data_IF_617773644630
#
_entry.id   IF_617773644630
#
_cell.length_a   1.000
_cell.length_b   1.000
_cell.length_c   1.000
_cell.angle_alpha   90.00
_cell.angle_beta   90.00
_cell.angle_gamma   90.00
#
_symmetry.space_group_name_H-M   'P 1'
#
loop_
_entity.id
_entity.type
_entity.pdbx_description
1 polymer ?
#
# COMPACT_ATOMS: atom_id res chain seq x y z
N UNK A 1 -5.59 26.87 10.14
CA UNK A 1 -4.50 25.33 9.75
C UNK A 1 -4.79 26.30 8.09
N UNK A 2 -3.37 26.63 8.14
CA UNK A 2 -3.20 26.72 6.77
C UNK A 2 -3.27 25.76 5.77
N UNK A 3 -3.95 25.40 4.56
CA UNK A 3 -4.35 24.18 4.15
C UNK A 3 -3.41 23.95 3.14
N UNK A 4 -1.73 24.63 2.84
CA UNK A 4 -1.11 24.50 2.15
C UNK A 4 0.06 23.99 3.03
N UNK A 5 -0.02 24.65 4.29
CA UNK A 5 1.01 23.19 5.12
C UNK A 5 0.49 22.24 5.18
N UNK A 6 -0.55 21.94 5.34
CA UNK A 6 -1.45 20.22 5.54
C UNK A 6 -1.09 19.65 4.61
N UNK A 7 -1.47 20.62 2.95
CA UNK A 7 -1.22 19.27 1.99
C UNK A 7 0.50 18.76 1.80
N UNK A 8 1.22 19.99 2.20
CA UNK A 8 2.70 19.61 2.38
C UNK A 8 2.91 18.52 3.50
N UNK A 9 2.72 18.70 4.94
CA UNK A 9 2.66 17.62 5.47
C UNK A 9 2.04 16.23 5.17
N UNK A 10 0.88 16.36 4.37
CA UNK A 10 0.71 15.02 3.40
C UNK A 10 0.99 14.28 2.88
N UNK A 11 1.37 15.67 1.95
CA UNK A 11 2.57 14.71 0.66
C UNK A 11 3.90 14.26 1.68
N UNK A 12 4.70 15.08 2.70
CA UNK A 12 5.61 14.45 3.19
C UNK A 12 5.08 12.58 3.67
N UNK A 13 3.91 12.70 4.25
CA UNK A 13 3.79 11.62 4.73
C UNK A 13 3.81 10.40 3.65
N UNK A 14 2.66 10.73 2.96
CA UNK A 14 2.75 9.83 1.66
C UNK A 14 4.45 9.54 0.96
N UNK A 15 4.94 10.98 0.91
CA UNK A 15 6.76 10.57 0.16
C UNK A 15 7.44 9.12 1.47
N UNK A 16 6.99 9.54 2.73
CA UNK A 16 7.89 8.61 4.01
C UNK A 16 7.52 6.99 3.43
N UNK A 17 6.40 6.82 3.13
CA UNK A 17 5.72 5.33 2.56
C UNK A 17 6.15 4.88 1.62
N UNK A 18 6.01 5.92 0.29
CA UNK A 18 6.61 5.16 -1.07
C UNK A 18 8.12 5.46 -0.64
N UNK A 19 9.29 5.87 0.33
CA UNK A 19 10.56 5.85 0.22
C UNK A 19 10.57 4.75 1.20
N UNK A 20 9.89 4.07 1.76
CA UNK A 20 9.59 2.76 2.75
C UNK A 20 9.79 1.52 1.84
N UNK A 21 9.31 1.77 0.40
CA UNK A 21 9.38 0.43 -0.41
C UNK A 21 10.56 0.29 -0.88
N UNK A 22 12.00 1.08 -1.05
CA UNK A 22 12.98 1.47 -1.18
C UNK A 22 13.55 0.42 -0.42
N UNK A 23 13.47 0.44 0.72
CA UNK A 23 13.68 -0.58 1.98
C UNK A 23 13.78 -2.03 1.68
N UNK A 24 12.94 -2.62 0.60
CA UNK A 24 12.68 -3.36 0.53
C UNK A 24 13.74 -4.55 -0.97
N UNK A 25 14.43 -3.28 -1.19
CA UNK A 25 15.87 -3.85 -2.14
C UNK A 25 17.21 -4.00 -0.97
N UNK A 26 16.81 -3.90 0.22
CA UNK A 26 18.08 -3.69 0.81
C UNK A 26 18.67 -4.77 1.36
N UNK A 27 18.00 -5.85 1.53
CA UNK A 27 18.53 -7.39 1.63
C UNK A 27 19.85 -7.33 0.49
N UNK A 28 19.49 -7.56 -0.85
CA UNK A 28 20.25 -7.52 -1.79
C UNK A 28 21.81 -6.88 -1.70
N UNK A 29 21.91 -5.65 -0.90
CA UNK A 29 22.99 -5.43 -0.58
C UNK A 29 23.93 -6.33 0.16
N UNK A 30 23.38 -7.45 1.04
CA UNK A 30 23.96 -8.31 1.74
C UNK A 30 23.85 -10.04 1.24
N UNK A 31 22.52 -9.59 0.22
CA UNK A 31 22.36 -11.78 0.34
C UNK A 31 22.32 -11.25 -1.31
N UNK A 32 22.36 -12.90 -1.63
CA UNK A 32 22.23 -12.99 -3.38
C UNK A 32 20.38 -13.27 -3.62
N UNK A 33 20.17 -13.75 -2.40
CA UNK A 33 18.52 -14.50 -2.51
C UNK A 33 18.24 -14.72 -1.26
N UNK A 34 16.62 -14.47 -1.04
CA UNK A 34 15.77 -14.34 -0.13
C UNK A 34 15.02 -15.71 0.15
N UNK A 35 15.38 -16.02 1.21
CA UNK A 35 14.72 -17.42 1.50
C UNK A 35 12.55 -17.49 0.99
N UNK A 36 12.17 -18.25 0.34
CA UNK A 36 11.06 -18.49 -0.15
C UNK A 36 10.03 -18.06 1.72
N UNK A 37 10.26 -18.66 2.69
CA UNK A 37 10.10 -18.79 4.12
C UNK A 37 9.57 -17.10 4.45
N UNK A 38 10.73 -16.24 4.24
CA UNK A 38 10.75 -14.68 4.37
C UNK A 38 9.69 -14.38 3.41
N UNK A 39 9.80 -14.46 2.73
CA UNK A 39 8.61 -13.78 1.51
C UNK A 39 7.45 -14.54 1.32
N UNK A 40 7.53 -15.70 2.14
CA UNK A 40 5.55 -15.95 2.60
C UNK A 40 4.84 -15.00 3.41
N UNK A 41 6.23 -15.22 4.54
CA UNK A 41 5.72 -14.48 5.73
C UNK A 41 5.61 -13.08 6.17
N UNK A 42 6.49 -12.52 5.25
CA UNK A 42 6.38 -11.00 4.56
C UNK A 42 5.23 -10.49 3.71
N UNK A 43 4.51 -11.52 3.09
CA UNK A 43 3.44 -10.87 2.63
C UNK A 43 2.36 -11.46 3.01
N UNK A 44 2.19 -12.52 4.32
CA UNK A 44 1.44 -12.66 4.97
C UNK A 44 1.29 -11.52 6.11
N UNK A 45 2.37 -10.69 6.76
CA UNK A 45 2.68 -9.66 7.57
C UNK A 45 1.89 -8.27 6.70
N UNK A 46 2.11 -8.34 5.68
CA UNK A 46 1.87 -7.10 4.66
C UNK A 46 -0.13 -7.21 4.57
N UNK A 47 -0.59 -8.64 4.58
CA UNK A 47 -1.99 -8.73 4.08
C UNK A 47 -2.57 -8.77 5.58
N UNK A 48 -1.96 -8.70 6.80
CA UNK A 48 -2.80 -9.03 8.35
C UNK A 48 -2.40 -7.55 8.18
N UNK A 49 -1.61 -6.54 7.98
CA UNK A 49 -1.40 -4.93 8.26
C UNK A 49 -2.76 -4.40 7.24
N UNK A 50 -2.88 -5.04 6.19
CA UNK A 50 -3.45 -3.68 5.47
C UNK A 50 -4.78 -4.22 5.48
N UNK A 51 -5.47 -5.62 5.99
CA UNK A 51 -7.07 -6.46 6.00
C UNK A 51 -7.06 -5.36 7.59
N UNK A 52 -6.15 -5.25 8.39
CA UNK A 52 -6.81 -4.76 9.68
C UNK A 52 -6.70 -2.82 9.50
N UNK A 53 -5.97 -2.26 9.06
CA UNK A 53 -6.25 -1.12 8.43
C UNK A 53 -7.42 -1.11 7.71
N UNK A 54 -7.83 -1.82 7.04
CA UNK A 54 -8.89 -1.34 6.22
C UNK A 54 -10.19 -1.77 6.53
N UNK A 55 -10.29 -2.96 8.25
CA UNK A 55 -11.82 -3.13 8.61
C UNK A 55 -11.20 -2.44 10.03
N UNK A 56 -10.43 -2.37 10.63
CA UNK A 56 -10.57 -1.57 12.29
C UNK A 56 -10.19 0.03 12.18
N UNK A 57 -9.53 0.53 10.90
CA UNK A 57 -9.39 1.85 10.30
C UNK A 57 -10.53 2.75 9.80
N UNK A 58 -10.12 2.32 8.57
CA UNK A 58 -10.89 2.90 7.31
C UNK A 58 -12.47 2.48 8.09
N UNK A 59 -13.27 0.96 7.44
CA UNK A 59 -14.31 0.93 7.38
C UNK A 59 -14.84 1.35 8.67
N UNK A 60 -14.01 1.10 9.77
CA UNK A 60 -15.36 1.32 11.11
C UNK A 60 -15.23 3.44 10.86
N UNK A 61 -13.94 4.32 10.95
CA UNK A 61 -14.41 5.60 10.81
C UNK A 61 -15.38 6.07 9.30
N UNK A 62 -15.07 5.69 8.33
CA UNK A 62 -16.43 5.57 7.27
C UNK A 62 -17.85 5.66 7.94
N UNK A 63 -18.05 4.46 8.73
CA UNK A 63 -19.38 4.31 9.43
C UNK A 63 -19.55 4.98 10.57
N UNK A 64 -18.74 5.52 10.90
CA UNK A 64 -18.85 7.02 12.09
C UNK A 64 -19.23 8.11 11.48
N UNK A 65 -18.98 8.70 10.29
CA UNK A 65 -19.17 9.96 9.66
C UNK A 65 -20.24 9.89 8.29
N UNK A 66 -20.48 8.51 8.33
CA UNK A 66 -21.78 8.20 7.40
C UNK A 66 -22.44 6.85 7.35
N UNK A 67 -23.82 6.56 6.12
CA UNK A 67 -24.00 5.15 6.23
C UNK A 67 -23.69 3.86 5.60
N UNK A 68 -23.79 2.75 6.34
CA UNK A 68 -23.18 1.66 5.31
C UNK A 68 -23.67 1.61 3.86
N UNK A 69 -24.67 1.98 2.73
CA UNK A 69 -24.22 2.47 1.96
C UNK A 69 -23.44 3.55 1.24
N UNK A 70 -22.84 4.34 1.90
CA UNK A 70 -21.95 5.11 1.15
C UNK A 70 -20.79 4.47 1.54
N UNK A 71 -20.10 3.63 2.87
CA UNK A 71 -18.99 3.31 2.26
C UNK A 71 -19.10 2.19 1.65
N UNK A 72 -19.98 1.44 1.20
CA UNK A 72 -19.84 0.16 0.24
C UNK A 72 -19.77 0.88 -0.69
N UNK A 73 -20.42 2.14 -1.02
CA UNK A 73 -20.63 2.22 -2.43
C UNK A 73 -19.20 2.75 -3.21
N UNK A 74 -18.21 3.29 -2.02
CA UNK A 74 -16.73 3.60 -1.86
C UNK A 74 -16.03 2.60 -2.13
N UNK A 75 -16.50 1.42 -1.40
CA UNK A 75 -15.74 0.05 -1.32
C UNK A 75 -16.22 -0.27 -2.63
N UNK A 76 -16.87 -0.24 -3.31
CA UNK A 76 -16.83 -0.51 -4.79
C UNK A 76 -16.38 -0.32 -6.07
N UNK A 77 -16.69 1.19 -5.83
CA UNK A 77 -15.83 2.12 -6.70
C UNK A 77 -13.87 1.49 -6.49
N UNK A 78 -13.18 1.57 -5.21
CA UNK A 78 -11.96 1.05 -5.25
C UNK A 78 -11.82 0.12 -5.63
N UNK A 79 -12.73 -0.91 -5.48
CA UNK A 79 -12.78 -1.98 -6.33
C UNK A 79 -12.55 -2.17 -8.07
N UNK A 80 -13.52 -1.34 -7.72
CA UNK A 80 -13.48 -1.31 -9.98
C UNK A 80 -12.32 -0.40 -10.16
N UNK A 81 -11.60 0.57 -9.93
CA UNK A 81 -10.66 1.31 -10.25
C UNK A 81 -9.76 -0.16 -10.21
N UNK A 82 -9.42 -0.86 -8.94
CA UNK A 82 -8.11 -1.96 -9.47
C UNK A 82 -8.27 -2.48 -10.54
N UNK A 83 -9.57 -3.32 -10.37
CA UNK A 83 -10.17 -4.19 -11.55
C UNK A 83 -10.07 -3.36 -13.19
N UNK A 84 -10.08 -2.16 -12.89
CA UNK A 84 -10.23 -1.47 -14.52
C UNK A 84 -8.54 -1.54 -14.82
N UNK A 85 -7.86 -1.02 -13.70
CA UNK A 85 -6.56 -0.80 -14.48
C UNK A 85 -5.94 -1.81 -14.05
N UNK A 86 -6.07 -2.84 -13.93
CA UNK A 86 -5.56 -4.67 -14.12
C UNK A 86 -6.29 -5.15 -15.51
N UNK A 87 -7.36 -4.71 -15.78
CA UNK A 87 -7.39 -5.08 -17.59
C UNK A 87 -6.32 -4.43 -18.06
N UNK A 88 -6.42 -3.17 -18.17
CA UNK A 88 -5.44 -1.71 -18.85
C UNK A 88 -4.02 -3.00 -18.88
N UNK A 89 -3.93 -3.37 -17.96
CA UNK A 89 -2.76 -4.07 -17.94
C UNK A 89 -2.60 -5.41 -18.44
N UNK A 90 -3.40 -5.83 -17.96
CA UNK A 90 -3.77 -7.48 -18.93
C UNK A 90 -3.64 -7.54 -20.17
N UNK A 91 -4.36 -6.43 -20.73
CA UNK A 91 -4.23 -6.03 -21.95
C UNK A 91 -3.18 -6.42 -23.30
N UNK A 92 -2.21 -5.59 -22.00
CA UNK A 92 -0.55 -5.43 -22.61
C UNK A 92 0.29 -6.72 -22.08
N UNK A 93 -0.08 -7.96 -23.10
CA UNK A 93 0.97 -8.94 -22.82
C UNK A 93 2.38 -8.91 -22.89
N UNK A 94 2.85 -9.00 -21.65
CA UNK A 94 4.49 -8.75 -21.57
C UNK A 94 4.84 -10.37 -21.53
N UNK A 95 5.63 -10.88 -22.38
CA UNK A 95 6.45 -11.88 -22.78
C UNK A 95 8.24 -11.61 -21.85
N UNK A 96 8.03 -12.21 -20.74
CA UNK A 96 9.30 -12.11 -19.84
C UNK A 96 10.81 -12.14 -20.75
N UNK A 97 10.57 -12.94 -21.78
CA UNK A 97 11.62 -13.03 -22.75
C UNK A 97 12.50 -12.20 -23.30
N UNK A 98 11.30 -10.87 -23.62
CA UNK A 98 11.80 -9.61 -23.71
C UNK A 98 12.45 -8.51 -22.95
N UNK A 99 12.49 -9.07 -21.69
CA UNK A 99 13.17 -8.13 -20.31
C UNK A 99 14.58 -8.07 -20.69
N UNK A 100 15.49 -9.07 -21.58
CA UNK A 100 16.53 -8.88 -21.72
C UNK A 100 17.27 -7.98 -22.55
N UNK A 101 16.48 -6.86 -23.31
CA UNK A 101 16.31 -6.04 -24.51
C UNK A 101 15.66 -4.99 -23.70
N UNK A 102 15.63 -4.89 -22.33
CA UNK A 102 14.30 -4.08 -21.79
C UNK A 102 14.37 -2.28 -22.36
N UNK A 103 13.94 -2.05 -23.52
CA UNK A 103 13.79 -0.92 -23.88
C UNK A 103 12.72 0.05 -22.27
N UNK A 104 13.55 1.05 -22.09
CA UNK A 104 12.73 2.19 -21.17
C UNK A 104 11.59 1.77 -20.97
N UNK A 105 10.49 2.04 -21.78
CA UNK A 105 9.51 1.68 -22.50
C UNK A 105 8.70 0.05 -21.63
N UNK A 106 9.17 -0.57 -21.27
CA UNK A 106 9.42 -1.72 -20.60
C UNK A 106 8.82 -1.95 -19.39
N UNK A 107 10.37 -1.04 -19.02
CA UNK A 107 10.36 -1.03 -17.45
C UNK A 107 9.38 0.32 -17.24
N UNK A 108 9.32 0.49 -18.16
CA UNK A 108 7.74 2.00 -17.82
C UNK A 108 6.26 1.56 -17.34
N UNK A 109 6.33 0.08 -18.57
CA UNK A 109 4.82 -0.19 -17.97
C UNK A 109 5.18 -1.33 -16.67
N UNK A 110 6.06 -2.00 -16.52
CA UNK A 110 6.07 -2.98 -15.56
C UNK A 110 5.94 -2.02 -14.31
N UNK A 111 6.65 -0.75 -14.04
CA UNK A 111 6.38 0.32 -13.05
C UNK A 111 5.06 0.47 -13.31
N UNK A 112 4.26 0.95 -14.30
CA UNK A 112 3.34 1.70 -14.47
C UNK A 112 1.97 0.40 -14.13
N UNK A 113 2.27 -0.46 -14.00
CA UNK A 113 1.57 -1.96 -13.23
C UNK A 113 1.38 -1.94 -11.37
N UNK A 114 2.59 -1.63 -11.12
CA UNK A 114 3.13 -1.56 -9.66
C UNK A 114 2.12 0.20 -9.63
N UNK A 115 2.32 0.57 -10.06
CA UNK A 115 1.89 1.78 -9.89
C UNK A 115 0.95 2.11 -9.72
N UNK A 116 -0.16 1.32 -10.21
CA UNK A 116 -1.86 0.93 -9.76
C UNK A 116 -2.07 0.62 -8.06
N UNK A 117 -1.18 -0.21 -7.66
CA UNK A 117 -1.14 -0.53 -5.95
C UNK A 117 -0.45 0.24 -5.36
N UNK A 118 -0.18 1.48 -5.78
CA UNK A 118 0.47 2.73 -4.84
C UNK A 118 -0.74 3.37 -4.88
N UNK A 119 -1.31 3.77 -5.63
CA UNK A 119 -2.71 5.13 -6.20
C UNK A 119 -3.35 4.80 -4.60
N UNK A 120 -4.34 3.80 -4.40
CA UNK A 120 -5.66 3.45 -3.40
C UNK A 120 -4.49 3.40 -1.95
N UNK A 121 -3.46 3.27 -1.97
CA UNK A 121 -2.49 3.27 -0.76
C UNK A 121 -2.24 4.47 -0.10
N UNK A 122 -1.60 5.74 -0.98
CA UNK A 122 -1.71 7.07 -0.79
C UNK A 122 -3.37 7.64 -0.77
N UNK A 123 -4.42 7.00 -1.29
CA UNK A 123 -5.54 7.51 -0.98
C UNK A 123 -5.57 7.16 0.21
N UNK A 124 -5.78 6.31 1.03
CA UNK A 124 -5.78 5.51 2.47
C UNK A 124 -5.19 6.59 3.10
N UNK A 125 -3.77 7.04 2.82
CA UNK A 125 -3.04 8.02 3.94
C UNK A 125 -3.69 9.41 3.70
N UNK A 126 -4.28 9.43 2.49
CA UNK A 126 -4.97 10.61 2.43
C UNK A 126 -6.17 11.08 3.55
N UNK A 127 -7.06 10.43 3.06
CA UNK A 127 -8.45 10.17 4.36
C UNK A 127 -8.19 10.34 5.52
N UNK A 128 -7.15 9.02 5.91
CA UNK A 128 -6.60 9.45 7.52
C UNK A 128 -6.54 10.77 8.14
N UNK A 129 -6.01 11.55 7.23
CA UNK A 129 -5.64 12.90 7.43
C UNK A 129 -6.80 13.54 7.36
N UNK A 130 -8.14 13.67 7.43
CA UNK A 130 -8.96 14.10 7.35
C UNK A 130 -9.41 14.75 8.31
N UNK A 131 -9.25 14.33 9.45
CA UNK A 131 -9.38 14.91 10.48
C UNK A 131 -8.36 15.97 11.51
N UNK A 132 -7.23 15.97 10.53
CA UNK A 132 -6.04 17.11 10.62
C UNK A 132 -6.03 18.56 11.45
N UNK A 133 -6.00 19.13 12.33
CA UNK A 133 -6.61 20.16 13.09
C UNK A 133 -7.25 20.28 13.71
N UNK A 134 -8.11 19.28 13.58
CA UNK A 134 -9.62 19.30 14.81
C UNK A 134 -8.35 18.64 15.87
N UNK A 135 -9.35 18.80 17.29
CA UNK A 135 -9.07 18.51 18.77
C UNK A 135 -8.91 17.09 19.09
N UNK A 136 -7.89 16.40 19.47
CA UNK A 136 -7.57 14.93 20.32
C UNK A 136 -6.28 14.65 19.12
N UNK A 137 -6.03 15.18 18.22
CA UNK A 137 -4.60 14.78 17.44
C UNK A 137 -3.33 14.99 18.31
N UNK A 138 -2.40 14.08 18.08
CA UNK A 138 -1.36 14.16 18.36
C UNK A 138 -0.03 15.41 17.72
N UNK A 139 0.30 16.48 18.36
CA UNK A 139 1.08 17.48 18.10
C UNK A 139 2.32 17.20 17.39
N UNK A 140 2.50 17.11 15.83
CA UNK A 140 3.82 16.44 15.12
C UNK A 140 3.86 17.78 14.39
N UNK A 141 4.87 18.10 14.29
CA UNK A 141 5.67 19.41 14.07
C UNK A 141 4.32 20.72 13.69
N UNK A 142 3.95 21.08 14.72
CA UNK A 142 2.90 21.90 15.06
C UNK A 142 1.44 21.81 14.42
N UNK A 143 0.87 20.39 13.90
CA UNK A 143 0.44 19.87 13.65
C UNK A 143 -0.74 19.34 14.40
N UNK A 144 -2.19 19.07 14.73
CA UNK A 144 -2.62 18.29 15.20
C UNK A 144 -2.93 17.17 14.33
N UNK A 145 -2.24 16.18 14.55
CA UNK A 145 -2.30 14.93 13.42
C UNK A 145 -3.11 13.75 14.11
N UNK A 146 -4.29 13.10 13.22
CA UNK A 146 -5.23 12.06 13.93
C UNK A 146 -4.00 11.02 14.17
N UNK A 147 -4.96 10.08 15.24
CA UNK A 147 -3.88 9.11 15.45
C UNK A 147 -4.63 7.51 14.05
N UNK A 148 -5.36 7.95 13.51
CA UNK A 148 -5.61 6.58 12.18
C UNK A 148 -4.59 7.08 11.24
N UNK A 149 -4.32 8.26 11.25
CA UNK A 149 -3.05 9.26 10.22
C UNK A 149 -1.70 8.58 10.35
N UNK A 150 -1.39 8.75 11.70
CA UNK A 150 0.09 8.00 12.00
C UNK A 150 -0.20 6.82 12.41
N UNK A 151 -1.34 5.88 12.74
CA UNK A 151 -1.08 4.18 11.95
C UNK A 151 -1.00 4.00 11.14
N UNK A 152 -2.03 4.77 9.96
CA UNK A 152 -2.10 4.29 8.37
C UNK A 152 -0.92 4.70 7.49
N UNK A 153 0.15 5.53 8.12
CA UNK A 153 1.62 6.15 7.48
C UNK A 153 2.47 4.75 8.55
N UNK A 154 2.45 4.70 9.28
CA UNK A 154 3.39 3.44 9.47
C UNK A 154 3.11 2.23 9.16
N UNK A 155 1.61 1.80 9.06
CA UNK A 155 1.23 0.29 8.63
C UNK A 155 1.50 0.10 6.95
N UNK A 156 1.30 1.74 6.46
CA UNK A 156 1.49 1.51 5.28
C UNK A 156 3.63 1.72 4.44
N UNK A 157 4.25 2.44 5.08
CA UNK A 157 5.49 2.21 5.23
C UNK A 157 6.06 0.67 5.63
N UNK A 158 5.64 0.39 6.30
CA UNK A 158 5.87 -1.60 6.84
C UNK A 158 4.95 -2.75 5.59
N UNK A 159 3.98 -2.31 5.31
CA UNK A 159 3.91 -3.28 4.34
C UNK A 159 4.30 -2.81 3.08
N UNK A 160 4.76 -1.91 2.90
CA UNK A 160 5.83 -1.19 1.46
C UNK A 160 7.38 -2.03 1.11
N UNK A 161 7.69 -2.40 2.62
CA UNK A 161 9.09 -3.38 2.35
C UNK A 161 8.49 -4.59 1.67
N UNK A 162 7.94 -5.72 2.16
CA UNK A 162 7.50 -6.78 1.01
C UNK A 162 7.15 -6.70 -0.30
N UNK A 163 6.55 -5.62 -1.08
CA UNK A 163 6.14 -5.29 -2.13
C UNK A 163 7.57 -4.39 -2.59
N UNK A 164 8.72 -3.91 -2.16
CA UNK A 164 9.84 -3.21 -2.44
C UNK A 164 10.39 -4.36 -3.06
N UNK A 165 10.58 -5.69 -2.00
CA UNK A 165 11.25 -6.78 -1.90
C UNK A 165 10.82 -7.68 -3.18
N UNK A 166 9.40 -7.49 -3.72
CA UNK A 166 8.89 -8.57 -4.72
C UNK A 166 9.28 -7.89 -6.25
N UNK A 167 9.41 -6.26 -6.03
CA UNK A 167 9.80 -5.96 -7.24
C UNK A 167 11.47 -6.01 -7.31
N UNK A 168 11.93 -6.31 -6.11
CA UNK A 168 13.56 -5.80 -7.03
C UNK A 168 14.09 -7.74 -6.97
N UNK A 169 13.46 -8.52 -6.55
CA UNK A 169 14.23 -10.02 -7.02
C UNK A 169 13.70 -10.16 -8.73
N UNK A 170 13.24 -10.01 -9.02
CA UNK A 170 12.80 -10.67 -11.17
C UNK A 170 14.31 -9.64 -11.09
N UNK A 171 14.38 -8.45 -10.73
CA UNK A 171 15.36 -7.20 -11.38
C UNK A 171 16.57 -7.50 -10.92
N UNK A 172 16.94 -8.45 -10.11
CA UNK A 172 18.44 -8.60 -9.25
C UNK A 172 18.43 -10.12 -9.99
N UNK A 173 17.60 -10.90 -10.33
CA UNK A 173 17.81 -12.21 -11.23
C UNK A 173 18.30 -11.72 -12.73
N UNK A 174 17.53 -10.17 -13.35
CA UNK A 174 18.55 -10.34 -14.36
C UNK A 174 19.98 -8.91 -14.36
N UNK A 175 20.48 -8.94 -13.05
CA UNK A 175 21.42 -8.48 -13.44
C UNK A 175 21.17 -6.71 -13.08
N UNK A 176 20.32 -6.47 -12.53
CA UNK A 176 20.30 -4.77 -12.01
C UNK A 176 21.24 -4.61 -10.93
N UNK A 177 21.29 -3.45 -10.73
CA UNK A 177 22.47 -2.97 -10.02
C UNK A 177 21.97 -2.72 -8.45
N UNK A 178 22.10 -2.60 -7.92
CA UNK A 178 21.75 -2.86 -6.17
C UNK A 178 21.12 -1.24 -6.32
N UNK A 179 21.49 -0.15 -6.37
CA UNK A 179 20.91 1.08 -6.18
C UNK A 179 19.57 1.24 -7.44
N UNK A 180 20.06 0.89 -8.63
CA UNK A 180 19.00 0.82 -9.28
C UNK A 180 17.06 -0.14 -8.70
N UNK A 181 17.63 -1.77 -8.15
CA UNK A 181 16.65 -1.83 -7.67
C UNK A 181 16.08 -1.06 -6.68
N UNK A 182 16.64 0.05 -5.89
CA UNK A 182 15.97 0.62 -4.80
C UNK A 182 15.43 1.64 -5.64
N UNK A 183 16.14 2.14 -6.00
CA UNK A 183 15.25 3.40 -7.39
C UNK A 183 13.93 2.84 -7.91
N UNK A 184 13.99 1.86 -8.71
CA UNK A 184 12.75 1.26 -9.84
C UNK A 184 11.91 1.04 -8.27
N UNK A 185 12.23 0.26 -6.91
CA UNK A 185 10.87 0.01 -6.00
C UNK A 185 10.42 1.41 -5.41
N UNK A 186 11.23 2.77 -5.46
CA UNK A 186 10.78 3.54 -5.07
C UNK A 186 9.56 4.43 -5.98
N UNK A 187 10.34 4.24 -7.02
CA UNK A 187 9.54 4.54 -8.36
C UNK A 187 8.19 4.10 -8.48
N UNK A 188 8.29 2.87 -8.47
CA UNK A 188 6.50 2.24 -8.58
C UNK A 188 6.11 2.42 -7.63
N UNK A 189 6.28 3.18 -6.41
CA UNK A 189 4.97 3.48 -5.12
C UNK A 189 4.97 5.59 -5.24
N UNK A 190 5.83 5.88 -6.12
CA UNK A 190 5.81 7.27 -6.24
C UNK A 190 4.20 7.71 -6.41
N UNK A 191 2.91 7.13 -7.16
CA UNK A 191 1.58 7.90 -6.67
C UNK A 191 1.18 7.86 -5.57
N UNK A 192 2.09 7.28 -4.30
CA UNK A 192 1.41 7.43 -2.89
C UNK A 192 1.45 8.68 -2.39
N UNK A 193 2.10 9.38 -2.84
CA UNK A 193 2.23 10.55 -2.52
C UNK A 193 1.33 11.68 -3.37
N UNK A 194 1.27 11.01 -4.42
CA UNK A 194 -0.23 11.61 -4.50
C UNK A 194 -1.47 12.02 -4.81
N UNK A 195 -1.32 10.45 -4.55
CA UNK A 195 -2.75 10.04 -4.00
C UNK A 195 -3.34 10.63 -2.60
N UNK A 196 -2.35 10.62 -1.62
CA UNK A 196 -2.52 11.36 -0.42
C UNK A 196 -2.71 12.44 0.00
N UNK A 197 -2.21 13.31 -1.14
CA UNK A 197 -2.15 14.69 -1.30
C UNK A 197 -3.58 14.98 -2.29
N UNK A 198 -4.04 14.15 -2.92
CA UNK A 198 -5.27 14.57 -3.62
C UNK A 198 -6.22 14.28 -3.05
N UNK A 199 -6.65 12.93 -2.40
CA UNK A 199 -7.18 12.48 -1.08
C UNK A 199 -7.99 13.50 -0.32
N UNK A 200 -6.82 13.67 0.39
CA UNK A 200 -6.44 14.77 1.34
C UNK A 200 -7.49 16.19 1.21
N UNK A 201 -7.08 16.72 -0.19
CA UNK A 201 -7.49 17.71 -0.79
C UNK A 201 -9.22 17.55 -0.75
N UNK A 202 -9.29 16.60 -1.51
CA UNK A 202 -10.65 15.99 -1.98
C UNK A 202 -11.34 16.10 -0.73
N UNK A 203 -11.01 15.65 0.22
CA UNK A 203 -12.26 15.59 1.21
C UNK A 203 -12.38 16.24 2.08
N UNK A 204 -11.35 17.62 2.57
CA UNK A 204 -11.86 19.10 2.92
C UNK A 204 -12.65 19.90 1.81
N UNK A 205 -12.58 19.95 0.79
CA UNK A 205 -13.56 20.37 -0.30
C UNK A 205 -15.36 19.64 -0.13
N UNK A 206 -15.22 18.15 -0.29
CA UNK A 206 -16.07 17.87 0.33
C UNK A 206 -16.58 16.19 1.37
N UNK A 207 -16.60 16.96 2.42
CA UNK A 207 -16.48 16.04 3.71
C UNK A 207 -17.57 15.45 3.70
N UNK A 208 -18.86 15.71 2.56
CA UNK A 208 -19.92 14.88 2.57
C UNK A 208 -19.43 13.54 1.95
N UNK A 209 -18.42 13.11 1.26
CA UNK A 209 -18.27 12.44 0.22
C UNK A 209 -17.00 11.41 1.13
N UNK A 210 -16.87 11.66 2.82
CA UNK A 210 -15.84 11.29 3.30
C UNK A 210 -15.98 9.88 3.60
N UNK A 211 -17.47 9.42 4.06
CA UNK A 211 -17.36 7.99 4.45
C UNK A 211 -17.06 7.32 2.85
N UNK A 212 -17.39 7.48 1.72
CA UNK A 212 -16.70 7.32 0.51
C UNK A 212 -15.33 7.31 0.53
N UNK A 213 -15.47 8.10 0.78
CA UNK A 213 -13.13 7.76 1.00
C UNK A 213 -12.50 7.12 1.36
N UNK A 214 -13.42 6.99 2.88
CA UNK A 214 -12.74 5.64 3.63
C UNK A 214 -13.32 4.32 2.63
N UNK A 215 -14.16 4.05 2.02
CA UNK A 215 -14.70 2.98 1.94
C UNK A 215 -13.94 2.58 0.29
N UNK A 216 -13.66 3.54 -0.06
CA UNK A 216 -12.91 3.03 -1.10
C UNK A 216 -11.47 2.89 -1.51
N UNK A 217 -11.29 3.39 -0.54
CA UNK A 217 -9.77 3.13 0.25
C UNK A 217 -9.52 1.31 0.68
N UNK A 218 -10.36 1.34 1.91
CA UNK A 218 -10.45 -0.04 2.52
C UNK A 218 -10.76 -0.58 1.35
N UNK A 219 -12.01 -0.86 0.38
CA UNK A 219 -12.50 -1.85 -0.30
C UNK A 219 -11.35 -2.37 -1.63
N UNK A 220 -10.43 -1.20 -1.98
CA UNK A 220 -9.14 -1.21 -3.21
C UNK A 220 -8.05 -2.14 -1.91
N UNK A 221 -8.14 -1.89 -0.57
CA UNK A 221 -6.75 -2.55 -0.09
C UNK A 221 -7.10 -4.01 0.10
N UNK A 222 -8.58 -4.32 0.21
CA UNK A 222 -9.39 -5.81 0.83
C UNK A 222 -8.51 -6.44 -0.96
N UNK A 223 -9.26 -6.13 -1.45
CA UNK A 223 -9.67 -6.16 -2.77
C UNK A 223 -7.94 -6.91 -3.28
N UNK A 224 -6.92 -5.85 -3.29
CA UNK A 224 -5.56 -5.81 -3.37
C UNK A 224 -5.30 -7.44 -3.07
N UNK A 225 -5.35 -7.51 -1.66
CA UNK A 225 -4.76 -8.74 -0.64
C UNK A 225 -5.16 -10.03 -1.33
N UNK A 226 -6.58 -9.86 -1.50
CA UNK A 226 -7.35 -11.13 -1.62
C UNK A 226 -6.72 -11.77 -3.02
N UNK A 227 -6.28 -10.83 -4.40
CA UNK A 227 -6.40 -10.92 -5.50
C UNK A 227 -4.74 -11.15 -5.63
N UNK A 228 -3.91 -10.30 -5.05
CA UNK A 228 -2.67 -10.34 -5.56
C UNK A 228 -1.65 -10.88 -4.38
N UNK A 229 -1.53 -10.18 -2.72
CA UNK A 229 -1.14 -10.65 -1.86
C UNK A 229 -0.80 -12.51 -1.25
N UNK A 230 -2.22 -12.92 -1.01
CA UNK A 230 -2.65 -14.05 -0.45
C UNK A 230 -1.77 -15.00 -2.20
N UNK A 231 -2.75 -14.50 -3.38
CA UNK A 231 -2.44 -15.74 -4.06
C UNK A 231 -0.77 -15.67 -4.88
N UNK A 232 0.18 -14.50 -4.34
CA UNK A 232 1.52 -14.15 -4.28
C UNK A 232 2.24 -15.08 -3.72
N UNK A 233 2.33 -14.98 -1.99
CA UNK A 233 2.01 -15.77 -1.17
C UNK A 233 2.23 -17.45 -1.28
N UNK A 234 1.41 -17.86 -1.66
CA UNK A 234 1.16 -19.09 -2.33
C UNK A 234 1.54 -19.55 -3.15
N UNK A 235 2.02 -19.01 -4.20
CA UNK A 235 2.40 -19.35 -5.58
C UNK A 235 3.91 -19.57 -4.86
N UNK A 236 4.71 -18.73 -4.05
CA UNK A 236 6.12 -18.85 -3.37
C UNK A 236 6.00 -19.93 -2.57
N UNK A 237 5.03 -20.30 -1.77
CA UNK A 237 4.80 -20.98 -0.81
C UNK A 237 4.50 -22.44 -1.55
N UNK A 238 4.27 -22.90 -3.14
CA UNK A 238 4.64 -23.77 -3.09
C UNK A 238 5.76 -25.25 -2.94
N UNK A 239 6.69 -24.19 -3.25
CA UNK A 239 8.16 -24.75 -3.01
C UNK A 239 8.17 -25.29 -1.33
N UNK A 240 7.82 -24.75 -0.37
CA UNK A 240 7.81 -24.70 1.15
C UNK A 240 7.15 -25.87 1.32
N UNK A 241 7.11 -26.97 2.85
CA UNK A 241 6.54 -27.90 3.39
C UNK A 241 4.72 -27.18 3.78
N UNK A 242 3.91 -27.78 3.60
CA UNK A 242 2.66 -27.83 3.50
C UNK A 242 1.90 -26.57 3.06
N UNK A 243 2.94 -25.73 1.80
CA UNK A 243 2.48 -25.20 0.96
C UNK A 243 2.65 -23.96 1.79
N UNK A 244 3.44 -23.23 2.67
CA UNK A 244 3.83 -22.25 2.73
C UNK A 244 2.87 -21.72 4.10
N UNK A 245 1.69 -22.62 4.32
CA UNK A 245 0.47 -21.87 5.42
C UNK A 245 1.05 -21.56 6.74
N UNK A 246 2.16 -22.37 7.03
CA UNK A 246 2.57 -21.85 8.27
C UNK A 246 3.27 -20.46 8.82
N UNK A 247 3.77 -20.24 7.42
CA UNK A 247 4.74 -18.85 7.31
C UNK A 247 3.88 -17.60 6.82
N UNK A 248 2.90 -17.74 5.96
CA UNK A 248 1.28 -17.16 5.93
C UNK A 248 0.56 -16.69 6.93
N UNK A 249 0.21 -17.73 7.77
CA UNK A 249 -0.60 -17.53 9.26
C UNK A 249 0.14 -16.88 10.06
N UNK A 250 1.60 -16.89 10.24
CA UNK A 250 2.27 -16.46 11.13
C UNK A 250 2.59 -14.95 10.83
N UNK A 251 3.00 -14.64 9.86
CA UNK A 251 2.98 -13.19 8.90
C UNK A 251 1.55 -12.61 9.39
N UNK A 252 0.40 -13.07 8.44
CA UNK A 252 -0.80 -12.36 8.89
C UNK A 252 -1.23 -12.46 10.33
N UNK A 253 -1.22 -13.20 11.60
CA UNK A 253 -1.39 -12.71 12.53
C UNK A 253 -0.63 -11.72 13.18
N UNK A 254 1.08 -11.65 12.75
CA UNK A 254 1.72 -10.79 13.79
C UNK A 254 1.10 -9.40 12.83
N UNK A 255 0.86 -9.29 11.69
CA UNK A 255 0.30 -8.30 11.27
C UNK A 255 -0.89 -7.35 11.49
N UNK A 256 -1.89 -8.33 11.97
CA UNK A 256 -2.82 -8.09 12.68
C UNK A 256 -3.02 -7.46 14.13
N UNK A 257 -2.25 -8.30 14.97
CA UNK A 257 -1.42 -7.90 15.82
C UNK A 257 -0.87 -6.52 16.29
N UNK A 258 -0.50 -6.05 14.97
CA UNK A 258 0.90 -4.67 14.78
C UNK A 258 -0.52 -3.98 15.24
N UNK A 259 -1.51 -3.98 14.04
CA UNK A 259 -2.75 -3.06 13.93
C UNK A 259 -3.84 -3.04 15.39
N UNK A 260 -3.81 -3.87 16.24
CA UNK A 260 -4.75 -4.05 17.51
C UNK A 260 -4.80 -2.35 18.48
N UNK A 261 -3.85 -1.90 18.24
CA UNK A 261 -3.76 -0.60 18.83
C UNK A 261 -5.03 0.46 18.08
N UNK A 262 -5.09 0.29 16.78
CA UNK A 262 -6.07 0.85 15.92
C UNK A 262 -7.93 0.68 16.60
N UNK A 263 -7.86 -0.07 17.28
CA UNK A 263 -9.43 -0.77 17.81
C UNK A 263 -9.67 0.45 19.56
N UNK A 264 -8.82 1.02 19.95
CA UNK A 264 -8.57 1.86 20.52
C UNK A 264 -8.98 3.47 20.33
N UNK A 265 -8.23 3.50 18.78
CA UNK A 265 -8.31 4.70 18.01
C UNK A 265 -9.45 5.35 17.12
#
# INVERSE_FOLDING_TARGET
MELTGALVFVFFAGLLTDLATGLGALPFFFVDDVDDRWRVGLWGLASGIMLSASGFGLFRKGLNYGTPLDVAAGALVGVALVVAARRVIDDHEFEPRDIARADFKKLVLIAGVLTVHSFPEGVAVGVSFAEMGLDGGYPILGFSVPLLAVFMTIAISIHNVPEGLAVSIPLHEHGARRWQLVGVAVFTSVPQPIGAVLAFAFVQFARTLLPAGYGFAGGAMVYLVLTEFVPEAREVGQRLPNGGRRELLAGLVVGVAAMLPLLVA
#
